data_IF_418161365304
#
_entry.id   IF_418161365304
#
_cell.length_a   1.000
_cell.length_b   1.000
_cell.length_c   1.000
_cell.angle_alpha   90.00
_cell.angle_beta   90.00
_cell.angle_gamma   90.00
#
_symmetry.space_group_name_H-M   'P 1'
#
loop_
_entity.id
_entity.type
_entity.pdbx_description
1 polymer ?
#
# COMPACT_ATOMS: atom_id res chain seq x y z
N UNK A 1 -9.45 37.55 -18.57
CA UNK A 1 -9.45 36.57 -16.76
C UNK A 1 -9.07 34.98 -16.83
N UNK A 2 -8.45 34.63 -16.71
CA UNK A 2 -7.74 33.45 -16.93
C UNK A 2 -8.73 32.60 -15.67
N UNK A 3 -9.67 31.96 -16.18
CA UNK A 3 -10.62 30.75 -15.65
C UNK A 3 -8.97 29.36 -15.56
N UNK A 4 -8.36 29.40 -14.15
CA UNK A 4 -7.81 28.84 -13.66
C UNK A 4 -8.58 27.80 -12.89
N UNK A 5 -9.23 27.00 -13.78
CA UNK A 5 -10.52 25.85 -12.57
C UNK A 5 -9.51 24.98 -12.82
N UNK A 6 -8.51 24.04 -11.52
CA UNK A 6 -8.14 23.42 -11.03
C UNK A 6 -8.62 22.41 -11.84
N UNK A 7 -8.11 21.31 -12.60
CA UNK A 7 -8.53 20.31 -13.00
C UNK A 7 -9.14 19.50 -11.49
N UNK A 8 -9.94 18.80 -11.76
CA UNK A 8 -10.31 17.71 -10.58
C UNK A 8 -9.51 17.04 -10.27
N UNK A 9 -8.90 16.72 -9.13
CA UNK A 9 -7.37 16.24 -8.94
C UNK A 9 -7.60 14.76 -9.21
N UNK A 10 -6.98 14.08 -10.00
CA UNK A 10 -7.16 12.27 -10.80
C UNK A 10 -6.56 11.66 -9.37
N UNK A 11 -7.42 10.93 -8.32
CA UNK A 11 -7.67 10.71 -7.24
C UNK A 11 -7.20 9.00 -7.87
N UNK A 12 -7.69 8.77 -8.95
CA UNK A 12 -7.21 7.19 -9.69
C UNK A 12 -5.75 7.20 -9.48
N UNK A 13 -5.07 7.79 -9.68
CA UNK A 13 -3.62 7.83 -9.75
C UNK A 13 -3.19 7.50 -8.37
N UNK A 14 -3.72 7.65 -7.63
CA UNK A 14 -3.37 7.37 -5.88
C UNK A 14 -3.65 5.94 -5.57
N UNK A 15 -5.02 5.55 -5.86
CA UNK A 15 -5.58 4.12 -6.02
C UNK A 15 -4.17 3.54 -6.53
N UNK A 16 -3.91 3.49 -7.77
CA UNK A 16 -3.01 2.46 -8.93
C UNK A 16 -1.50 2.54 -7.96
N UNK A 17 -1.38 3.40 -7.23
CA UNK A 17 0.16 3.47 -7.12
C UNK A 17 -0.54 3.12 -5.62
N UNK A 18 -1.38 2.90 -4.39
CA UNK A 18 -1.27 2.17 -3.49
C UNK A 18 -1.43 0.47 -3.86
N UNK A 19 -2.03 0.58 -4.99
CA UNK A 19 -2.01 -1.14 -5.61
C UNK A 19 -0.84 -1.89 -5.93
N UNK A 20 0.19 -1.05 -6.56
CA UNK A 20 1.23 -1.09 -7.00
C UNK A 20 2.05 -1.35 -5.49
N UNK A 21 1.91 -0.40 -4.46
CA UNK A 21 3.27 -0.73 -3.39
C UNK A 21 3.01 -1.35 -2.63
N UNK A 22 1.15 -2.13 -2.50
CA UNK A 22 0.81 -3.32 -1.57
C UNK A 22 1.14 -4.56 -2.73
N UNK A 23 0.99 -4.83 -3.78
CA UNK A 23 1.32 -5.84 -4.42
C UNK A 23 3.20 -5.98 -4.37
N UNK A 24 4.01 -4.95 -4.26
CA UNK A 24 5.38 -5.04 -3.92
C UNK A 24 5.58 -5.30 -2.61
N UNK A 25 4.82 -4.96 -1.58
CA UNK A 25 4.76 -5.41 -0.24
C UNK A 25 4.67 -6.73 -0.14
N UNK A 26 3.51 -7.15 -0.51
CA UNK A 26 3.59 -8.91 -0.62
C UNK A 26 4.22 -9.90 -1.13
N UNK A 27 4.84 -9.43 -2.41
CA UNK A 27 6.73 -9.99 -3.15
C UNK A 27 7.70 -9.99 -1.51
N UNK A 28 8.05 -8.71 -1.18
CA UNK A 28 9.02 -8.42 -0.64
C UNK A 28 8.75 -9.68 0.51
N UNK A 29 7.39 -9.58 1.50
CA UNK A 29 7.49 -10.43 2.24
C UNK A 29 7.54 -12.12 2.22
N UNK A 30 6.95 -12.33 1.16
CA UNK A 30 7.01 -13.97 0.37
C UNK A 30 8.32 -14.54 0.06
N UNK A 31 9.44 -13.35 -0.48
CA UNK A 31 10.66 -13.33 -0.66
C UNK A 31 11.28 -13.64 0.59
N UNK A 32 10.77 -12.87 1.37
CA UNK A 32 11.59 -12.80 2.68
C UNK A 32 11.31 -14.24 3.86
N UNK A 33 10.04 -14.76 3.38
CA UNK A 33 9.92 -16.18 3.99
C UNK A 33 10.46 -17.09 3.35
N UNK A 34 10.30 -17.28 2.32
CA UNK A 34 11.35 -18.02 1.57
C UNK A 34 12.77 -17.92 1.82
N UNK A 35 13.52 -16.44 2.58
CA UNK A 35 14.86 -16.52 3.28
C UNK A 35 14.77 -17.61 4.44
N UNK A 36 13.61 -17.00 5.03
CA UNK A 36 13.77 -17.59 6.60
C UNK A 36 13.95 -18.99 6.36
N UNK A 37 13.10 -19.92 5.98
CA UNK A 37 13.52 -21.54 6.36
C UNK A 37 15.11 -21.95 6.07
N UNK A 38 15.82 -20.81 5.47
CA UNK A 38 17.26 -21.24 5.69
C UNK A 38 18.15 -20.24 6.64
N UNK A 39 17.42 -19.14 7.73
CA UNK A 39 17.79 -18.33 8.30
C UNK A 39 18.40 -18.67 9.56
N UNK A 40 19.49 -17.92 10.51
CA UNK A 40 19.33 -18.21 11.43
C UNK A 40 18.57 -17.44 12.38
N UNK A 41 18.85 -18.04 13.55
CA UNK A 41 17.41 -17.48 14.90
C UNK A 41 17.49 -16.06 15.08
N UNK A 42 18.49 -15.47 14.61
CA UNK A 42 18.02 -13.98 14.84
C UNK A 42 17.70 -13.62 13.53
N UNK A 43 18.54 -14.07 12.23
CA UNK A 43 17.66 -13.54 10.82
C UNK A 43 15.91 -13.90 10.80
N UNK A 44 15.57 -14.73 11.46
CA UNK A 44 13.99 -15.35 11.43
C UNK A 44 13.80 -14.21 12.38
N UNK A 45 13.73 -13.68 13.71
CA UNK A 45 13.07 -12.98 14.26
C UNK A 45 12.86 -11.60 13.87
N UNK A 46 13.73 -11.09 12.55
CA UNK A 46 14.06 -10.07 12.34
C UNK A 46 13.08 -10.20 10.88
N UNK A 47 13.72 -11.26 10.00
CA UNK A 47 12.42 -11.40 8.85
C UNK A 47 10.74 -11.43 9.75
N UNK A 48 9.94 -11.73 10.52
CA UNK A 48 8.86 -11.87 11.19
C UNK A 48 8.56 -10.26 11.67
N UNK A 49 9.69 -9.76 12.33
CA UNK A 49 9.21 -8.42 12.57
C UNK A 49 9.03 -7.81 11.59
N UNK A 50 9.83 -7.30 10.83
CA UNK A 50 9.87 -7.08 9.60
C UNK A 50 8.01 -7.12 8.27
N UNK A 51 8.00 -8.26 8.44
CA UNK A 51 6.76 -8.98 7.59
C UNK A 51 5.99 -8.72 8.86
N UNK A 52 5.82 -8.48 9.91
CA UNK A 52 4.49 -7.92 10.67
C UNK A 52 4.34 -6.11 10.48
N UNK A 53 5.68 -5.80 10.61
CA UNK A 53 5.05 -4.22 10.17
C UNK A 53 5.07 -3.61 8.82
N UNK A 54 5.03 -4.94 7.68
CA UNK A 54 4.30 -4.92 6.06
C UNK A 54 3.12 -5.17 6.46
N UNK A 55 2.73 -6.04 7.39
CA UNK A 55 1.00 -6.02 7.88
C UNK A 55 0.05 -5.27 8.21
N UNK A 56 0.86 -4.29 8.54
CA UNK A 56 0.23 -3.23 8.98
C UNK A 56 0.50 -2.01 8.09
N UNK A 57 1.39 -1.93 7.41
CA UNK A 57 1.29 -0.46 6.21
C UNK A 57 0.50 -1.23 5.10
N UNK A 58 -0.06 -3.01 4.90
CA UNK A 58 -0.77 -3.03 3.78
C UNK A 58 -2.01 -2.70 4.49
N UNK A 59 -2.35 -2.68 5.47
CA UNK A 59 -3.96 -2.61 6.18
C UNK A 59 -4.05 -0.85 5.95
N UNK A 60 -3.01 -0.02 6.60
CA UNK A 60 -2.94 1.33 5.93
C UNK A 60 -3.66 1.36 4.93
N UNK A 61 -2.73 1.12 3.85
CA UNK A 61 -2.72 1.34 2.27
C UNK A 61 -4.05 0.98 2.09
N UNK A 62 -4.85 -0.45 2.56
CA UNK A 62 -6.26 -0.89 1.67
C UNK A 62 -6.88 -0.03 2.58
N UNK A 63 -7.09 0.62 3.68
CA UNK A 63 -7.58 2.36 4.49
C UNK A 63 -7.49 2.84 3.60
N UNK A 64 -6.61 3.62 3.04
CA UNK A 64 -6.54 4.63 2.02
C UNK A 64 -7.14 4.82 0.88
N UNK A 65 -7.51 3.41 0.38
CA UNK A 65 -7.70 3.26 -1.32
C UNK A 65 -9.35 3.01 -1.18
N UNK A 66 -9.55 2.30 -0.02
CA UNK A 66 -11.15 3.02 0.50
C UNK A 66 -11.43 3.92 0.58
N UNK A 67 -11.16 5.05 1.37
CA UNK A 67 -11.37 6.44 1.42
C UNK A 67 -10.93 7.44 0.21
N UNK A 68 -9.94 7.08 -1.00
CA UNK A 68 -9.64 7.14 -2.20
C UNK A 68 -10.66 7.06 -2.96
N UNK A 69 -11.66 5.89 -2.81
CA UNK A 69 -12.88 5.19 -3.63
C UNK A 69 -13.51 5.85 -3.00
N UNK A 70 -14.09 6.24 -2.24
CA UNK A 70 -15.53 7.17 -1.26
C UNK A 70 -15.06 8.60 -1.51
N UNK A 71 -14.48 9.08 -1.69
CA UNK A 71 -14.18 10.50 -1.60
C UNK A 71 -14.70 10.69 -3.51
N UNK A 72 -14.11 9.71 -4.10
CA UNK A 72 -14.16 9.73 -5.53
C UNK A 72 -15.57 9.85 -5.88
N UNK A 73 -16.15 8.44 -5.33
CA UNK A 73 -18.03 8.69 -5.32
C UNK A 73 -19.32 9.58 -4.66
N UNK A 74 -18.38 10.18 -3.33
CA UNK A 74 -19.66 11.62 -2.83
C UNK A 74 -19.08 12.64 -3.65
N UNK A 75 -18.13 13.38 -4.13
CA UNK A 75 -18.04 14.21 -5.11
C UNK A 75 -19.11 14.34 -6.32
N UNK A 76 -19.79 13.31 -6.45
CA UNK A 76 -20.90 12.69 -7.19
C UNK A 76 -22.48 13.26 -7.19
N UNK A 77 -22.48 13.83 -5.81
CA UNK A 77 -23.78 14.29 -4.95
C UNK A 77 -24.33 15.69 -4.91
#
# INVERSE_FOLDING_TARGET
>A
MANNKPKPDDRSDNVEKLQSMIFHTIENMEDAEAAYEFSNEEERAQIEAKNERRREAIEGMRAEIKDEYRAQHNDNQ
#
